data_IF_291871532104
#
_entry.id   IF_291871532104
#
_cell.length_a   1.000
_cell.length_b   1.000
_cell.length_c   1.000
_cell.angle_alpha   90.00
_cell.angle_beta   90.00
_cell.angle_gamma   90.00
#
_symmetry.space_group_name_H-M   'P 1'
#
loop_
_entity.id
_entity.type
_entity.pdbx_description
1 polymer ?
#
# COMPACT_ATOMS: atom_id res chain seq x y z
N UNK A 1 13.97 0.20 -12.16
CA UNK A 1 12.63 -0.72 -13.23
C UNK A 1 11.81 -1.50 -12.70
N UNK A 2 10.73 -0.79 -13.07
CA UNK A 2 9.47 -1.55 -12.33
C UNK A 2 8.83 -2.42 -14.11
N UNK A 3 8.42 -3.52 -13.94
CA UNK A 3 7.56 -4.18 -14.85
C UNK A 3 6.24 -4.05 -14.94
N UNK A 4 5.21 -2.97 -15.84
CA UNK A 4 3.80 -3.58 -15.34
C UNK A 4 3.57 -4.57 -15.97
N UNK A 5 2.87 -5.32 -15.93
CA UNK A 5 2.21 -6.69 -15.92
C UNK A 5 0.78 -6.83 -15.65
N UNK A 6 0.05 -5.39 -15.03
CA UNK A 6 -1.29 -5.50 -15.33
C UNK A 6 -2.04 -5.79 -16.11
N UNK A 7 -3.72 -6.15 -15.84
CA UNK A 7 -4.34 -6.69 -17.19
C UNK A 7 -4.57 -8.13 -17.06
N UNK A 8 -5.05 -8.34 -18.56
CA UNK A 8 -4.62 -9.60 -19.48
C UNK A 8 -3.26 -10.05 -19.84
N UNK A 9 -2.56 -10.56 -18.78
CA UNK A 9 -1.13 -11.24 -18.83
C UNK A 9 -1.12 -12.51 -19.68
N UNK A 10 -0.54 -13.01 -20.63
CA UNK A 10 -0.87 -14.30 -21.47
C UNK A 10 0.87 -14.86 -20.78
N UNK A 11 0.95 -16.26 -20.74
CA UNK A 11 2.20 -16.67 -20.32
C UNK A 11 3.63 -16.28 -21.05
N UNK A 12 3.46 -15.88 -22.46
CA UNK A 12 4.85 -15.28 -22.56
C UNK A 12 5.08 -14.09 -22.06
N UNK A 13 4.12 -13.04 -21.27
CA UNK A 13 4.49 -11.89 -20.37
C UNK A 13 4.94 -12.17 -19.18
N UNK A 14 4.88 -13.34 -18.60
CA UNK A 14 4.68 -13.47 -17.74
C UNK A 14 5.94 -14.12 -17.37
N UNK A 15 6.47 -15.10 -19.24
CA UNK A 15 7.67 -15.76 -18.43
C UNK A 15 8.87 -14.28 -19.40
N UNK A 16 8.23 -13.25 -19.81
CA UNK A 16 9.48 -12.21 -20.42
C UNK A 16 9.53 -11.19 -18.85
N UNK A 17 8.35 -11.20 -18.26
CA UNK A 17 9.05 -10.77 -16.94
C UNK A 17 9.62 -11.14 -16.16
N UNK A 18 9.38 -12.47 -15.80
CA UNK A 18 10.79 -13.50 -14.85
C UNK A 18 11.75 -13.49 -15.52
N UNK A 19 12.37 -13.48 -16.64
CA UNK A 19 13.31 -13.79 -16.77
C UNK A 19 14.03 -12.38 -16.97
N UNK A 20 13.50 -10.99 -17.55
CA UNK A 20 14.13 -10.31 -17.01
C UNK A 20 14.43 -9.74 -15.69
N UNK A 21 14.05 -10.03 -14.48
CA UNK A 21 14.55 -9.83 -13.34
C UNK A 21 13.71 -8.48 -12.62
N UNK A 22 13.00 -8.10 -13.52
CA UNK A 22 12.05 -6.62 -12.96
C UNK A 22 10.73 -7.18 -11.80
N UNK A 23 10.42 -6.20 -10.89
CA UNK A 23 9.84 -6.86 -10.07
C UNK A 23 8.58 -6.21 -10.50
N UNK A 24 7.75 -7.51 -11.02
CA UNK A 24 6.10 -6.95 -11.49
C UNK A 24 4.98 -6.45 -10.39
N UNK A 25 4.53 -5.85 -10.80
CA UNK A 25 3.12 -5.22 -10.26
C UNK A 25 1.69 -6.07 -9.47
N UNK A 26 1.76 -5.65 -8.04
CA UNK A 26 0.86 -6.34 -7.41
C UNK A 26 -0.29 -4.94 -7.22
N UNK A 27 -1.66 -5.08 -7.74
CA UNK A 27 -2.64 -3.87 -7.33
C UNK A 27 -3.51 -4.57 -6.37
N UNK A 28 -3.07 -4.62 -4.82
CA UNK A 28 -4.44 -4.88 -3.70
C UNK A 28 -5.78 -4.31 -4.13
N UNK A 29 -5.98 -3.44 -4.61
CA UNK A 29 -7.90 -3.58 -5.09
C UNK A 29 -8.63 -4.44 -6.06
N UNK A 30 -7.10 -4.93 -6.85
CA UNK A 30 -7.47 -6.10 -8.02
C UNK A 30 -7.65 -7.88 -7.39
N UNK A 31 -7.56 -7.46 -6.31
CA UNK A 31 -7.59 -8.81 -5.25
C UNK A 31 -8.63 -9.41 -4.70
N UNK A 32 -10.06 -8.30 -4.58
CA UNK A 32 -10.80 -8.90 -4.28
C UNK A 32 -12.73 -9.14 -5.01
N UNK A 33 -12.46 -9.59 -6.18
CA UNK A 33 -13.33 -10.28 -6.83
C UNK A 33 -14.13 -11.67 -6.23
N UNK A 34 -15.10 -11.63 -6.02
CA UNK A 34 -15.69 -12.63 -5.02
C UNK A 34 -15.68 -13.94 -6.41
N UNK A 35 -15.84 -13.86 -7.66
CA UNK A 35 -16.39 -14.76 -8.69
C UNK A 35 -15.09 -15.39 -9.04
N UNK A 36 -14.18 -15.12 -8.70
CA UNK A 36 -12.45 -15.90 -9.36
C UNK A 36 -11.41 -15.99 -7.82
N UNK A 37 -10.57 -16.77 -8.31
CA UNK A 37 -9.35 -16.72 -7.24
C UNK A 37 -8.56 -15.67 -7.91
N UNK A 38 -7.76 -14.54 -7.29
CA UNK A 38 -6.72 -13.66 -7.32
C UNK A 38 -5.16 -13.88 -7.16
N UNK A 39 -4.41 -13.53 -8.40
CA UNK A 39 -3.32 -13.75 -7.96
C UNK A 39 -3.24 -12.65 -7.28
N UNK A 40 -3.55 -11.30 -7.34
CA UNK A 40 -3.32 -10.13 -6.43
C UNK A 40 -4.00 -10.27 -4.74
N UNK A 41 -4.51 -11.61 -4.37
CA UNK A 41 -3.99 -12.18 -2.76
C UNK A 41 -3.02 -12.04 -2.67
N UNK A 42 -2.45 -11.17 -1.19
CA UNK A 42 -1.28 -10.87 -0.51
C UNK A 42 -0.67 -12.72 -0.06
N UNK A 43 -1.12 -13.45 -0.25
CA UNK A 43 -0.13 -15.15 0.12
C UNK A 43 0.25 -15.49 -1.40
N UNK A 44 -0.38 -15.07 -2.47
CA UNK A 44 -0.07 -15.68 -3.27
C UNK A 44 1.12 -14.38 -4.13
N UNK A 45 1.76 -13.81 -3.56
CA UNK A 45 2.56 -13.12 -3.70
C UNK A 45 4.55 -13.46 -4.17
N UNK A 46 4.80 -13.14 -4.87
CA UNK A 46 6.47 -13.58 -5.14
C UNK A 46 7.01 -12.32 -4.23
N UNK A 47 8.11 -12.80 -3.80
CA UNK A 47 8.98 -11.67 -2.99
C UNK A 47 9.55 -10.69 -4.15
N UNK A 48 10.04 -10.63 -5.14
CA UNK A 48 10.43 -10.05 -6.30
C UNK A 48 9.18 -9.15 -7.06
N UNK A 49 8.52 -8.62 -6.41
CA UNK A 49 7.20 -7.78 -6.57
C UNK A 49 6.81 -6.13 -5.64
N UNK A 50 6.16 -5.18 -6.89
CA UNK A 50 5.73 -4.48 -5.97
C UNK A 50 4.55 -4.16 -5.85
N UNK A 51 3.81 -3.94 -4.25
CA UNK A 51 2.93 -3.99 -3.90
C UNK A 51 2.10 -2.73 -4.21
N UNK A 52 1.11 -2.25 -4.50
CA UNK A 52 -0.03 -1.25 -3.83
C UNK A 52 -0.95 -1.05 -2.92
N UNK A 53 -1.37 -0.14 -2.47
CA UNK A 53 -3.00 -0.50 -2.33
C UNK A 53 -3.61 0.15 -3.49
N UNK A 54 -3.48 1.00 -4.31
CA UNK A 54 -3.78 1.35 -5.64
C UNK A 54 -2.65 2.28 -6.58
N UNK A 55 -2.73 2.05 -7.59
CA UNK A 55 -2.02 3.16 -8.68
C UNK A 55 -2.50 4.43 -8.75
N UNK A 56 -1.65 5.41 -9.53
CA UNK A 56 -2.57 6.41 -10.05
C UNK A 56 -3.96 6.44 -11.26
N UNK A 57 -3.91 5.17 -11.56
CA UNK A 57 -4.92 4.85 -12.65
C UNK A 57 -6.26 4.48 -11.49
N UNK A 58 -5.90 4.05 -10.39
CA UNK A 58 -7.17 3.38 -9.06
C UNK A 58 -7.70 4.37 -8.70
N UNK A 59 -9.21 4.42 -7.86
CA UNK A 59 -9.74 5.25 -7.26
C UNK A 59 -8.59 5.50 -5.64
N UNK A 60 -9.00 6.20 -4.80
CA UNK A 60 -8.25 6.14 -4.03
C UNK A 60 -8.82 4.14 -3.04
N UNK A 61 -8.47 3.87 -2.14
CA UNK A 61 -8.79 2.73 -0.96
C UNK A 61 -10.15 3.07 -0.53
N UNK A 62 -10.65 4.32 -0.20
CA UNK A 62 -12.10 4.42 0.50
C UNK A 62 -12.88 3.97 -0.60
N UNK A 63 -12.41 5.55 -1.63
CA UNK A 63 -13.32 5.21 -2.56
C UNK A 63 -13.85 4.58 -3.52
N UNK A 64 -12.80 3.09 -3.83
CA UNK A 64 -13.05 1.96 -4.02
C UNK A 64 -13.71 0.98 -3.33
N UNK A 65 -13.54 1.14 -1.83
CA UNK A 65 -13.87 0.00 -0.81
C UNK A 65 -15.38 0.74 -0.83
N UNK A 66 -15.77 2.12 -0.91
CA UNK A 66 -17.31 2.22 -1.00
C UNK A 66 -18.01 2.21 -2.54
N UNK A 67 -17.36 1.63 -3.75
CA UNK A 67 -17.84 1.18 -4.64
C UNK A 67 -17.79 -0.10 -5.06
N UNK A 68 -17.26 -1.27 -4.10
CA UNK A 68 -17.35 -2.47 -4.12
C UNK A 68 -18.50 -3.40 -4.07
N UNK A 69 -18.90 -4.08 -4.83
CA UNK A 69 -20.15 -5.31 -4.96
C UNK A 69 -20.19 -6.11 -3.61
N UNK A 70 -21.84 -5.96 -3.23
CA UNK A 70 -21.67 -6.43 -1.44
C UNK A 70 -21.12 -7.41 -1.42
N UNK A 71 -21.09 -8.80 -2.31
CA UNK A 71 -20.28 -10.10 -2.40
C UNK A 71 -18.90 -9.90 -1.95
N UNK A 72 -18.07 -9.07 -2.93
CA UNK A 72 -16.89 -8.26 -3.05
C UNK A 72 -16.30 -8.02 -1.76
N UNK A 73 -16.95 -6.50 -1.33
CA UNK A 73 -16.92 -5.82 -0.42
C UNK A 73 -16.81 -7.23 1.26
N UNK A 74 -17.70 -8.18 1.10
CA UNK A 74 -17.71 -9.02 2.25
C UNK A 74 -16.41 -10.14 2.22
N UNK A 75 -15.85 -10.28 0.69
CA UNK A 75 -14.74 -11.30 0.77
C UNK A 75 -13.45 -10.51 1.35
N UNK A 76 -13.22 -9.50 1.17
CA UNK A 76 -12.55 -8.32 1.78
C UNK A 76 -12.40 -8.27 3.10
N UNK A 77 -13.61 -8.13 4.01
CA UNK A 77 -13.60 -7.46 4.88
C UNK A 77 -13.27 -9.43 5.67
N UNK A 78 -14.20 -10.25 5.18
CA UNK A 78 -13.52 -11.69 5.67
C UNK A 78 -12.05 -11.66 5.22
N UNK A 79 -11.39 -11.16 4.58
CA UNK A 79 -9.58 -11.51 4.17
C UNK A 79 -9.07 -11.30 5.25
N UNK A 80 -9.63 -9.68 5.46
CA UNK A 80 -8.76 -9.03 6.41
C UNK A 80 -8.96 -9.13 8.01
N UNK A 81 -9.82 -10.54 8.08
CA UNK A 81 -9.92 -11.06 9.15
C UNK A 81 -10.37 -10.02 10.62
N UNK A 82 -10.69 -8.87 9.91
CA UNK A 82 -11.27 -7.62 11.13
C UNK A 82 -12.47 -7.30 11.17
N UNK A 83 -13.64 -7.43 11.30
CA UNK A 83 -15.04 -7.09 10.69
C UNK A 83 -15.28 -5.84 11.53
N UNK A 84 -14.57 -4.93 12.79
CA UNK A 84 -14.80 -4.36 14.00
C UNK A 84 -14.13 -2.87 13.37
N UNK A 85 -13.41 -2.78 12.30
CA UNK A 85 -12.82 -1.49 11.89
C UNK A 85 -13.70 -0.72 11.57
N UNK A 86 -14.02 0.88 12.23
CA UNK A 86 -14.87 1.75 11.64
C UNK A 86 -14.87 1.88 10.28
N UNK A 87 -15.93 2.05 9.02
CA UNK A 87 -15.60 1.99 7.97
C UNK A 87 -15.12 3.58 7.60
N UNK A 88 -14.42 4.40 8.55
CA UNK A 88 -14.06 5.54 8.11
C UNK A 88 -12.54 5.41 8.64
N UNK A 89 -11.78 4.23 9.14
CA UNK A 89 -10.71 3.79 9.47
C UNK A 89 -10.43 2.60 8.60
N UNK A 90 -11.00 2.20 7.97
CA UNK A 90 -10.84 0.69 7.11
C UNK A 90 -9.59 0.66 5.76
N UNK A 91 -9.00 2.11 5.73
CA UNK A 91 -7.79 1.96 4.75
C UNK A 91 -6.54 1.94 5.44
N UNK A 92 -6.74 2.18 6.99
CA UNK A 92 -5.33 1.50 7.56
C UNK A 92 -5.83 0.10 7.54
N UNK A 93 -6.67 -1.15 7.64
CA UNK A 93 -6.25 -2.27 7.31
C UNK A 93 -5.90 -2.98 6.08
N UNK A 94 -6.54 -2.09 4.92
CA UNK A 94 -5.93 -2.67 3.56
C UNK A 94 -4.22 -1.73 3.55
N UNK A 95 -3.67 -0.81 4.22
CA UNK A 95 -2.26 -0.15 4.29
C UNK A 95 -2.01 -1.46 4.87
N UNK A 96 -2.35 -1.87 5.96
CA UNK A 96 -1.62 -2.66 6.63
C UNK A 96 -1.23 -4.30 5.65
N UNK A 97 -2.05 -4.60 5.16
CA UNK A 97 -2.07 -5.82 4.43
C UNK A 97 -1.06 -5.51 3.09
N UNK A 98 -1.30 -4.42 2.81
CA UNK A 98 0.35 -4.23 2.20
C UNK A 98 1.03 -4.21 2.15
N UNK A 99 1.51 -3.67 3.79
CA UNK A 99 2.81 -3.34 4.26
C UNK A 99 2.93 -4.76 4.64
N UNK A 100 2.36 -5.49 5.37
CA UNK A 100 2.74 -7.15 6.10
C UNK A 100 3.50 -8.14 4.55
N UNK A 101 2.77 -7.58 3.56
CA UNK A 101 3.34 -8.80 2.49
C UNK A 101 4.14 -8.71 2.04
N UNK A 102 4.61 -9.40 1.44
CA UNK A 102 6.06 -10.44 0.93
C UNK A 102 6.50 -9.81 0.11
N UNK A 103 6.18 -8.89 -0.57
CA UNK A 103 6.59 -8.25 -1.69
C UNK A 103 8.12 -7.14 -1.18
N UNK A 104 8.82 -7.13 -1.82
CA UNK A 104 10.55 -6.41 -1.40
C UNK A 104 9.75 -5.08 -1.48
N UNK A 105 9.07 -4.14 -2.18
CA UNK A 105 8.68 -2.97 -2.38
C UNK A 105 7.12 -2.66 -2.03
N UNK A 106 7.02 -1.77 -1.08
CA UNK A 106 5.57 -1.04 -0.70
C UNK A 106 5.29 0.35 -1.53
N UNK A 107 4.44 0.09 -2.57
CA UNK A 107 3.74 1.97 -2.58
C UNK A 107 2.05 2.37 -2.23
N UNK A 108 2.18 3.39 -1.04
CA UNK A 108 1.07 3.32 -0.75
C UNK A 108 0.93 4.85 -1.39
N UNK A 109 -0.24 5.31 -1.52
CA UNK A 109 -0.19 6.60 -2.23
C UNK A 109 -1.06 7.34 -1.34
N UNK A 110 -0.11 8.69 -1.07
CA UNK A 110 -0.36 9.42 0.02
C UNK A 110 -1.95 9.85 -0.07
N UNK A 111 -2.95 9.81 -0.67
CA UNK A 111 -4.27 9.89 -0.41
C UNK A 111 -5.01 8.58 0.45
N UNK A 112 -4.51 7.35 0.38
CA UNK A 112 -4.61 6.60 0.86
C UNK A 112 -4.29 6.88 2.34
N UNK A 113 -3.15 7.05 2.90
CA UNK A 113 -3.04 7.65 4.41
C UNK A 113 -3.40 8.42 4.55
N UNK A 114 -4.18 9.07 4.17
CA UNK A 114 -4.88 10.59 4.31
C UNK A 114 -6.26 9.86 4.74
N UNK A 115 -6.80 8.71 4.17
CA UNK A 115 -8.17 7.85 3.79
C UNK A 115 -9.52 8.98 3.40
N UNK A 116 -8.84 9.33 2.43
CA UNK A 116 -9.70 10.10 1.66
C UNK A 116 -10.18 9.33 0.48
N UNK A 117 -11.78 9.97 -0.31
CA UNK A 117 -12.55 9.28 -1.04
C UNK A 117 -12.18 10.02 -2.44
N UNK A 118 -13.23 9.03 -3.35
CA UNK A 118 -12.53 9.47 -4.76
C UNK A 118 -12.85 10.87 -5.42
N UNK A 119 -12.97 11.57 -4.74
CA UNK A 119 -12.72 13.38 -4.79
C UNK A 119 -11.07 13.62 -5.14
N UNK A 120 -9.96 12.51 -4.29
CA UNK A 120 -8.74 12.60 -4.49
C UNK A 120 -8.17 11.90 -5.43
N UNK A 121 -8.94 11.15 -6.18
CA UNK A 121 -8.27 10.21 -6.85
C UNK A 121 -7.28 11.19 -8.58
N UNK A 122 -6.68 10.63 -8.60
CA UNK A 122 -5.25 11.43 -9.38
C UNK A 122 -5.70 11.03 -10.93
N UNK A 123 -6.51 10.29 -11.32
CA UNK A 123 -6.32 9.73 -12.78
C UNK A 123 -7.82 8.82 -12.72
N UNK A 124 -8.21 9.10 -14.14
CA UNK A 124 -9.35 8.02 -14.24
C UNK A 124 -9.29 7.83 -16.10
N UNK A 125 -9.04 6.38 -16.45
CA UNK A 125 -8.44 6.06 -17.57
C UNK A 125 -9.74 6.82 -18.52
N UNK A 126 -9.12 6.83 -19.31
CA UNK A 126 -10.47 6.42 -20.86
C UNK A 126 -10.80 7.92 -20.57
N UNK A 127 -10.75 8.32 -19.94
CA UNK A 127 -11.38 10.34 -19.66
C UNK A 127 -10.74 11.17 -20.26
N UNK A 128 -11.46 12.12 -20.53
CA UNK A 128 -10.99 13.42 -20.85
C UNK A 128 -11.56 14.59 -19.92
N UNK A 129 -10.34 15.37 -19.57
CA UNK A 129 -10.39 16.24 -18.43
C UNK A 129 -10.42 16.02 -17.04
N UNK A 130 -10.30 17.02 -16.17
CA UNK A 130 -10.27 16.40 -14.60
C UNK A 130 -9.29 15.81 -14.31
N UNK A 131 -8.36 15.02 -15.21
CA UNK A 131 -6.92 14.14 -14.22
C UNK A 131 -5.78 14.84 -14.39
N UNK A 132 -4.83 14.81 -13.35
CA UNK A 132 -3.56 14.67 -12.75
C UNK A 132 -3.40 16.24 -12.47
N UNK A 133 -4.76 16.52 -11.79
CA UNK A 133 -4.94 17.91 -11.05
C UNK A 133 -5.24 17.96 -9.54
N UNK A 134 -4.78 17.00 -9.00
CA UNK A 134 -4.84 16.67 -7.67
C UNK A 134 -4.08 17.63 -7.14
N UNK A 135 -3.87 18.34 -6.07
CA UNK A 135 -3.25 18.92 -5.14
C UNK A 135 -3.56 19.03 -3.76
N UNK A 136 -2.21 18.22 -3.02
CA UNK A 136 -1.95 17.67 -1.90
C UNK A 136 -2.16 19.53 -1.08
N UNK A 137 -3.08 19.57 -0.20
CA UNK A 137 -2.78 20.38 1.22
C UNK A 137 -1.56 20.97 1.53
N UNK A 138 -1.19 22.12 1.84
CA UNK A 138 -0.45 22.51 3.25
C UNK A 138 -0.34 21.47 4.47
N UNK A 139 0.56 21.48 5.32
CA UNK A 139 0.32 20.71 6.32
C UNK A 139 -0.62 19.62 6.63
N UNK A 140 -0.94 18.86 5.57
CA UNK A 140 -1.92 17.61 5.76
C UNK A 140 -1.05 16.67 6.22
N UNK A 141 -0.09 16.25 6.37
CA UNK A 141 0.52 15.30 7.48
C UNK A 141 0.53 16.16 9.27
N UNK A 142 -0.04 15.61 10.06
CA UNK A 142 0.17 15.79 11.29
C UNK A 142 1.11 14.73 11.86
N UNK A 143 1.64 15.16 13.34
CA UNK A 143 2.54 14.68 14.01
C UNK A 143 1.89 12.63 14.10
N UNK A 144 0.72 12.69 14.57
CA UNK A 144 0.07 11.62 15.09
C UNK A 144 0.13 10.78 14.02
N UNK A 145 -0.40 11.47 12.57
CA UNK A 145 -0.25 10.23 11.51
C UNK A 145 1.12 10.07 10.93
N UNK A 146 1.84 10.84 11.44
CA UNK A 146 3.35 10.54 10.90
C UNK A 146 4.14 9.38 11.80
N UNK A 147 3.79 9.54 13.22
CA UNK A 147 4.05 8.53 13.86
C UNK A 147 3.07 7.03 14.01
N UNK A 148 2.03 7.10 13.04
CA UNK A 148 1.33 5.76 12.81
C UNK A 148 1.75 5.34 11.75
N UNK A 149 2.54 6.02 10.71
CA UNK A 149 3.43 5.73 9.53
C UNK A 149 4.13 5.21 9.49
N UNK A 150 5.35 5.59 10.33
CA UNK A 150 6.46 5.27 11.01
C UNK A 150 6.61 4.23 11.64
N UNK A 151 5.40 3.86 13.23
CA UNK A 151 5.63 2.54 13.24
C UNK A 151 4.95 1.52 13.02
N UNK A 152 4.12 1.63 11.81
CA UNK A 152 3.89 0.64 10.99
C UNK A 152 4.97 0.17 10.05
N UNK A 153 5.56 1.08 9.56
CA UNK A 153 6.87 0.84 8.45
C UNK A 153 7.93 -0.05 9.75
N UNK A 154 8.38 0.41 11.10
CA UNK A 154 8.84 -0.38 11.61
C UNK A 154 8.71 -1.71 12.13
N UNK A 155 7.10 -1.90 12.36
CA UNK A 155 6.66 -3.16 12.59
C UNK A 155 6.63 -4.06 11.35
N UNK A 156 6.39 -3.66 10.23
CA UNK A 156 6.44 -4.63 9.13
C UNK A 156 7.91 -4.50 8.71
N UNK A 157 9.06 -4.22 8.79
CA UNK A 157 10.43 -4.45 9.08
C UNK A 157 10.94 -3.47 7.86
N UNK A 158 10.39 -2.70 7.53
CA UNK A 158 10.45 -1.70 6.22
C UNK A 158 11.38 -0.88 6.21
N UNK A 159 12.13 -0.09 7.74
CA UNK A 159 12.78 1.31 7.72
C UNK A 159 13.97 0.23 6.93
N UNK A 160 15.02 1.70 5.90
CA UNK A 160 16.08 1.05 5.78
C UNK A 160 16.87 0.87 7.23
N UNK A 161 17.83 -0.07 7.23
CA UNK A 161 18.91 -0.84 8.13
C UNK A 161 19.63 0.83 8.62
N UNK A 162 20.60 1.48 8.00
CA UNK A 162 21.41 2.29 8.15
C UNK A 162 20.44 3.34 9.42
N UNK A 163 19.37 3.39 9.26
CA UNK A 163 18.23 4.63 10.36
C UNK A 163 18.66 3.95 11.54
N UNK A 164 18.40 2.54 12.00
CA UNK A 164 18.30 1.59 12.79
C UNK A 164 19.90 1.73 13.73
N UNK A 165 20.84 1.46 13.04
CA UNK A 165 22.06 2.12 13.26
C UNK A 165 22.27 3.61 14.18
N UNK A 166 22.30 4.10 13.42
CA UNK A 166 22.43 5.55 13.80
C UNK A 166 21.43 6.19 15.11
N UNK A 167 20.00 5.54 14.94
CA UNK A 167 19.48 5.81 16.54
C UNK A 167 20.07 4.76 17.52
N UNK A 168 20.44 3.53 17.44
CA UNK A 168 20.90 2.89 18.24
C UNK A 168 22.32 3.62 19.09
N UNK A 169 23.05 4.27 17.61
CA UNK A 169 24.17 4.69 18.07
C UNK A 169 23.79 5.79 19.13
N UNK A 170 22.51 6.81 18.59
CA UNK A 170 22.57 7.78 19.49
C UNK A 170 21.72 7.76 20.63
N UNK A 171 21.37 6.47 21.06
CA UNK A 171 20.35 6.27 22.56
C UNK A 171 21.50 5.97 23.59
N UNK A 172 22.46 5.28 22.47
CA UNK A 172 23.62 4.79 23.06
C UNK A 172 24.88 5.86 24.43
N UNK A 173 24.53 6.89 22.96
CA UNK A 173 25.59 8.40 23.51
C UNK A 173 24.77 9.06 24.89
N UNK A 174 23.63 9.14 24.24
CA UNK A 174 22.43 9.48 25.47
C UNK A 174 22.77 9.14 26.94
N UNK A 175 22.47 7.62 26.99
CA UNK A 175 22.89 6.73 28.22
C UNK A 175 24.50 7.36 28.80
N UNK A 176 25.03 6.99 28.00
CA UNK A 176 26.61 7.28 28.62
C UNK A 176 26.98 8.34 29.22
N UNK A 177 26.51 9.81 28.66
CA UNK A 177 26.26 11.23 29.13
C UNK A 177 25.75 11.27 30.41
N UNK A 178 24.98 10.47 30.66
CA UNK A 178 23.86 10.46 31.93
C UNK A 178 24.50 9.44 33.21
N UNK A 179 25.26 8.94 32.91
CA UNK A 179 26.11 8.08 33.80
C UNK A 179 27.20 8.87 34.31
N UNK A 180 27.88 9.72 33.64
CA UNK A 180 28.69 10.27 34.09
C UNK A 180 28.82 12.04 35.12
N UNK A 181 27.37 12.07 35.32
CA UNK A 181 27.20 12.98 36.06
C UNK A 181 26.66 12.76 37.15
#
# INVERSE_FOLDING_TARGET
VIAEDLGVVVPEVQKLVKESGYPGMKVLQFAFDSREESDYLPHNYERNCVVYTGTHDNNTVMGWYDELAPEDKKLAVDYLHNAYTPKKEIYWDYIALAMRSVADTCIIPVQDYLGLGKEARINTPSTLGGNWVYRLPKKTFDAAKIRKIRRMTEICARLPKVQKEAEEEKETEVTTDTKER
#
